data_IF_927010538529
#
_entry.id   IF_927010538529
#
_cell.length_a   1.000
_cell.length_b   1.000
_cell.length_c   1.000
_cell.angle_alpha   90.00
_cell.angle_beta   90.00
_cell.angle_gamma   90.00
#
_symmetry.space_group_name_H-M   'P 1'
#
loop_
_entity.id
_entity.type
_entity.pdbx_description
1 polymer ?
#
# COMPACT_ATOMS: atom_id res chain seq x y z
N UNK A 1 2.54 91.83 -56.89
CA UNK A 1 2.32 89.97 -57.21
C UNK A 1 2.51 88.81 -56.71
N UNK A 2 1.85 88.10 -56.59
CA UNK A 2 1.81 87.21 -56.04
C UNK A 2 2.67 86.93 -54.71
N UNK A 3 2.13 86.83 -53.17
CA UNK A 3 2.79 86.89 -51.78
C UNK A 3 2.68 85.42 -51.90
N UNK A 4 3.88 85.05 -51.14
CA UNK A 4 3.80 83.65 -51.05
C UNK A 4 3.59 83.46 -49.15
N UNK A 5 2.46 82.88 -48.82
CA UNK A 5 2.03 82.47 -47.43
C UNK A 5 2.89 81.51 -47.10
N UNK A 6 3.71 81.16 -45.80
CA UNK A 6 4.28 80.81 -45.50
C UNK A 6 3.42 80.41 -44.32
N UNK A 7 2.77 78.79 -44.47
CA UNK A 7 2.18 77.74 -43.50
C UNK A 7 3.27 77.12 -42.71
N UNK A 8 2.20 77.71 -41.01
CA UNK A 8 3.84 77.27 -40.14
C UNK A 8 2.64 76.02 -39.04
N UNK A 9 3.06 75.07 -39.56
CA UNK A 9 2.56 73.36 -38.89
C UNK A 9 3.00 73.36 -37.17
N UNK A 10 1.99 73.05 -36.51
CA UNK A 10 2.33 73.13 -35.00
C UNK A 10 3.38 71.38 -34.89
N UNK A 11 4.37 71.39 -34.35
CA UNK A 11 4.23 70.01 -33.82
C UNK A 11 4.05 69.33 -32.68
N UNK A 12 3.31 68.77 -32.68
CA UNK A 12 2.28 67.74 -31.78
C UNK A 12 3.48 67.04 -31.09
N UNK A 13 3.83 66.96 -30.40
CA UNK A 13 4.25 66.21 -28.97
C UNK A 13 3.82 65.06 -28.99
N UNK A 14 3.79 64.19 -29.14
CA UNK A 14 2.91 62.83 -28.90
C UNK A 14 3.71 62.44 -27.79
N UNK A 15 3.62 62.52 -26.30
CA UNK A 15 4.25 61.80 -25.29
C UNK A 15 3.40 60.32 -25.02
N UNK A 16 4.54 59.54 -25.98
CA UNK A 16 4.59 58.06 -25.51
C UNK A 16 4.34 57.38 -24.14
N UNK A 17 2.99 57.61 -23.27
CA UNK A 17 3.69 56.74 -22.16
C UNK A 17 3.86 55.53 -22.09
N UNK A 18 4.71 54.82 -21.73
CA UNK A 18 5.52 53.69 -21.98
C UNK A 18 4.06 52.89 -20.92
N UNK A 19 3.34 52.12 -21.86
CA UNK A 19 2.55 50.78 -21.33
C UNK A 19 3.51 49.76 -20.65
N UNK A 20 4.25 49.99 -19.35
CA UNK A 20 4.59 48.52 -19.05
C UNK A 20 4.16 47.10 -19.69
N UNK A 21 4.24 46.55 -20.17
CA UNK A 21 3.87 45.32 -20.75
C UNK A 21 4.16 44.28 -19.60
N UNK A 22 3.38 43.87 -18.68
CA UNK A 22 3.49 42.86 -17.30
C UNK A 22 3.89 41.54 -18.56
N UNK A 23 4.73 41.23 -18.93
CA UNK A 23 5.25 39.99 -19.52
C UNK A 23 3.80 38.99 -18.26
N UNK A 24 3.27 38.05 -18.58
CA UNK A 24 2.66 36.87 -17.85
C UNK A 24 3.83 36.17 -17.32
N UNK A 25 4.00 36.27 -16.02
CA UNK A 25 5.11 35.10 -15.43
C UNK A 25 4.89 34.30 -15.87
N UNK A 26 5.69 33.53 -16.33
CA UNK A 26 4.85 31.71 -16.61
C UNK A 26 4.67 31.24 -15.49
N UNK A 27 3.57 30.56 -15.57
CA UNK A 27 3.40 29.95 -13.81
C UNK A 27 4.31 28.96 -14.43
N UNK A 28 4.93 28.61 -13.48
CA UNK A 28 5.86 27.10 -13.39
C UNK A 28 5.14 26.47 -13.39
N UNK A 29 5.63 25.18 -14.48
CA UNK A 29 4.52 24.31 -14.78
C UNK A 29 5.09 23.70 -13.39
N UNK A 30 3.41 22.76 -12.21
CA UNK A 30 3.56 22.18 -11.53
C UNK A 30 4.68 20.91 -11.71
N UNK A 31 5.62 20.79 -10.35
CA UNK A 31 6.35 19.65 -10.31
C UNK A 31 5.46 18.35 -10.27
N UNK A 32 5.71 17.56 -11.01
CA UNK A 32 5.43 15.86 -11.44
C UNK A 32 5.62 15.02 -10.87
N UNK A 33 5.21 14.50 -9.56
CA UNK A 33 6.14 13.02 -9.15
C UNK A 33 5.05 11.83 -9.54
N UNK A 34 5.40 10.83 -10.13
CA UNK A 34 4.75 9.79 -10.70
C UNK A 34 5.04 8.39 -9.66
N UNK A 35 3.93 8.14 -9.26
CA UNK A 35 4.23 6.47 -8.39
C UNK A 35 2.76 5.37 -8.95
N UNK A 36 3.45 4.53 -9.56
CA UNK A 36 2.61 3.30 -9.96
C UNK A 36 3.28 2.27 -8.69
N UNK A 37 1.72 1.22 -8.81
CA UNK A 37 2.55 0.05 -8.39
C UNK A 37 1.33 -0.85 -7.73
N UNK A 38 1.48 -1.11 -6.11
CA UNK A 38 0.62 -1.86 -5.83
C UNK A 38 -0.67 -1.10 -5.32
N UNK A 39 -1.97 -2.43 -5.30
CA UNK A 39 -3.01 -1.86 -5.00
C UNK A 39 -3.33 -1.56 -3.45
N UNK A 40 -2.26 -2.30 -2.96
CA UNK A 40 -2.13 -2.85 -1.15
C UNK A 40 -1.76 -1.26 -0.26
N UNK A 41 -0.81 -0.40 -1.81
CA UNK A 41 0.01 0.22 -0.82
C UNK A 41 -0.69 1.60 -1.57
N UNK A 42 -1.37 1.30 -2.20
CA UNK A 42 -2.21 2.56 -2.95
C UNK A 42 -3.24 3.56 -1.83
N UNK A 43 -3.72 3.20 -1.01
CA UNK A 43 -5.07 4.00 -0.48
C UNK A 43 -3.80 4.78 0.69
N UNK A 44 -2.41 4.25 1.20
CA UNK A 44 -1.68 5.05 1.96
C UNK A 44 -1.06 5.83 1.25
N UNK A 45 -0.58 5.99 -0.10
CA UNK A 45 -0.10 6.53 -0.75
C UNK A 45 -0.66 7.41 -1.39
N UNK A 46 -2.15 7.25 -1.80
CA UNK A 46 -3.07 8.31 -2.11
C UNK A 46 -3.35 9.20 -0.81
N UNK A 47 -3.32 9.18 0.37
CA UNK A 47 -3.92 9.64 1.10
C UNK A 47 -2.58 10.60 1.74
N UNK A 48 -1.29 10.10 1.37
CA UNK A 48 -0.16 11.18 2.03
C UNK A 48 0.09 12.32 0.69
N UNK A 49 -0.16 12.07 -0.53
CA UNK A 49 -0.46 12.44 -1.48
C UNK A 49 -1.16 13.65 -1.64
N UNK A 50 -2.17 13.53 -1.15
CA UNK A 50 -3.49 14.42 -0.83
C UNK A 50 -3.18 15.19 -0.01
N UNK A 51 -2.43 14.83 1.15
CA UNK A 51 -2.42 15.59 2.48
C UNK A 51 -0.94 16.06 1.94
N UNK A 52 0.07 15.86 1.26
CA UNK A 52 1.19 17.08 0.81
C UNK A 52 1.15 18.29 -0.67
N UNK A 53 0.01 17.59 -1.24
CA UNK A 53 -0.02 18.25 -2.04
C UNK A 53 -1.25 19.58 -1.50
N UNK A 54 -1.97 19.42 -0.72
CA UNK A 54 -2.31 20.41 -0.08
C UNK A 54 -1.26 21.43 1.11
N UNK A 55 -0.75 20.23 1.75
CA UNK A 55 0.38 21.76 2.24
C UNK A 55 1.48 22.64 1.38
N UNK A 56 1.95 21.74 -0.03
CA UNK A 56 2.24 22.58 -1.26
C UNK A 56 1.61 23.93 -2.16
N UNK A 57 0.49 23.54 -1.38
CA UNK A 57 -0.31 24.44 -2.05
C UNK A 57 -0.82 24.97 -3.70
N UNK A 58 -0.74 23.13 -4.15
CA UNK A 58 -0.52 23.11 -6.00
C UNK A 58 0.57 23.45 -6.50
N UNK A 59 1.71 23.59 -5.60
CA UNK A 59 3.02 23.16 -6.71
C UNK A 59 3.58 22.46 -7.28
N UNK A 60 3.27 21.05 -6.65
CA UNK A 60 3.46 19.90 -7.03
C UNK A 60 2.17 18.60 -7.20
N UNK A 61 2.33 18.01 -7.92
CA UNK A 61 1.35 17.12 -8.08
C UNK A 61 1.84 15.93 -8.27
N UNK A 62 1.20 14.68 -7.54
CA UNK A 62 1.57 13.34 -7.10
C UNK A 62 0.47 12.73 -7.71
N UNK A 63 0.76 11.80 -9.03
CA UNK A 63 -0.10 11.00 -9.72
C UNK A 63 0.79 9.56 -9.35
N UNK A 64 -0.81 8.80 -8.64
CA UNK A 64 -0.53 7.20 -8.21
C UNK A 64 -1.17 6.77 -8.71
N UNK A 65 -0.80 6.16 -9.52
CA UNK A 65 -1.54 4.46 -9.98
C UNK A 65 -0.91 3.48 -9.77
N UNK A 66 -1.73 2.16 -10.39
CA UNK A 66 -2.41 0.53 -9.73
C UNK A 66 -2.35 -0.29 -11.24
N UNK A 67 -0.82 -0.64 -10.94
CA UNK A 67 -0.55 -1.98 -11.81
C UNK A 67 -0.21 -2.63 -11.48
N UNK A 68 -0.27 -3.48 -9.87
CA UNK A 68 -0.10 -4.48 -9.15
C UNK A 68 1.78 -4.45 -9.01
N UNK A 69 2.32 -5.00 -7.58
CA UNK A 69 3.40 -4.40 -7.65
C UNK A 69 4.47 -5.32 -8.41
N UNK A 70 4.11 -5.93 -9.45
CA UNK A 70 5.00 -6.72 -10.59
C UNK A 70 5.12 -5.77 -11.63
N UNK A 71 3.75 -4.77 -11.98
CA UNK A 71 3.40 -4.10 -12.90
C UNK A 71 4.66 -2.89 -12.61
N UNK A 72 4.33 -2.32 -11.17
CA UNK A 72 4.94 -1.04 -10.44
C UNK A 72 6.22 -1.88 -10.29
N UNK A 73 7.15 -2.78 -10.64
CA UNK A 73 8.60 -2.74 -10.72
C UNK A 73 9.00 -2.93 -12.07
N UNK A 74 8.18 -3.46 -12.68
CA UNK A 74 8.38 -3.47 -14.46
C UNK A 74 8.29 -1.60 -14.88
N UNK A 75 7.79 -1.09 -14.83
CA UNK A 75 7.82 0.37 -14.88
C UNK A 75 8.55 1.04 -14.47
N UNK A 76 8.98 1.26 -13.04
CA UNK A 76 10.11 1.90 -12.38
C UNK A 76 11.29 1.40 -12.88
N UNK A 77 11.79 -0.53 -12.79
CA UNK A 77 13.09 -0.66 -14.06
C UNK A 77 13.11 -0.73 -15.50
N UNK A 78 12.38 0.10 -15.92
CA UNK A 78 12.26 0.66 -16.77
C UNK A 78 13.01 2.48 -16.82
N UNK A 79 12.52 2.99 -15.62
CA UNK A 79 12.58 4.52 -15.28
C UNK A 79 11.82 5.39 -15.64
N UNK A 80 10.10 4.50 -15.62
CA UNK A 80 8.95 5.43 -16.43
C UNK A 80 8.43 6.27 -15.01
N UNK A 81 8.68 5.73 -13.86
CA UNK A 81 8.34 6.07 -12.23
C UNK A 81 9.20 6.56 -11.48
N UNK A 82 9.09 7.51 -10.68
CA UNK A 82 9.69 8.23 -9.62
C UNK A 82 9.79 7.38 -8.36
N UNK A 83 8.57 6.76 -7.70
CA UNK A 83 8.14 5.67 -7.27
C UNK A 83 7.60 4.35 -7.26
N UNK A 84 7.92 3.36 -6.83
CA UNK A 84 6.83 2.49 -6.69
C UNK A 84 6.55 1.68 -5.68
N UNK A 85 5.50 1.73 -5.41
CA UNK A 85 4.61 1.18 -4.23
C UNK A 85 4.15 -0.18 -4.67
N UNK A 86 5.23 -1.26 -3.55
CA UNK A 86 5.21 -2.46 -3.39
C UNK A 86 4.88 -3.56 -1.94
N UNK A 87 3.45 -4.41 -2.19
CA UNK A 87 3.24 -5.00 -1.04
C UNK A 87 4.26 -5.80 -0.70
N UNK A 88 5.58 -6.21 -1.52
CA UNK A 88 6.47 -7.12 -0.92
C UNK A 88 8.08 -6.54 -1.09
N UNK A 89 8.96 -7.41 -0.71
CA UNK A 89 10.35 -6.98 -1.13
C UNK A 89 10.88 -6.99 -2.95
N UNK A 90 11.51 -6.25 -3.20
CA UNK A 90 11.96 -6.53 -4.72
C UNK A 90 12.43 -8.41 -4.97
N UNK A 91 11.75 -8.42 -5.83
CA UNK A 91 12.62 -10.01 -6.17
C UNK A 91 14.00 -9.69 -7.11
N UNK A 92 14.72 -11.05 -7.38
CA UNK A 92 15.61 -11.11 -7.86
C UNK A 92 15.86 -10.56 -9.76
N UNK A 93 14.82 -10.92 -10.00
CA UNK A 93 14.06 -10.50 -11.94
C UNK A 93 14.14 -9.06 -12.13
N UNK A 94 13.12 -8.55 -11.01
CA UNK A 94 13.11 -7.12 -10.79
C UNK A 94 14.73 -6.59 -10.47
N UNK A 95 15.67 -6.80 -9.47
CA UNK A 95 16.66 -6.72 -9.46
C UNK A 95 17.43 -6.27 -10.61
N UNK A 96 17.50 -7.20 -11.33
CA UNK A 96 18.36 -7.59 -12.68
C UNK A 96 17.92 -6.74 -13.65
N UNK A 97 16.17 -6.41 -13.55
CA UNK A 97 15.64 -5.52 -14.76
C UNK A 97 16.27 -3.63 -14.13
N UNK A 98 16.03 -3.47 -12.91
CA UNK A 98 16.88 -2.24 -12.41
C UNK A 98 18.29 -2.44 -13.38
N UNK A 99 19.07 -3.24 -12.23
CA UNK A 99 20.47 -3.18 -13.02
C UNK A 99 20.67 -2.91 -14.27
N UNK A 100 19.68 -3.33 -15.39
CA UNK A 100 20.37 -3.42 -17.05
C UNK A 100 19.93 -2.17 -17.23
N UNK A 101 18.84 -1.72 -16.40
CA UNK A 101 18.66 -0.39 -17.21
C UNK A 101 19.64 1.18 -16.34
N UNK A 102 20.10 0.84 -15.41
CA UNK A 102 21.05 1.55 -14.53
C UNK A 102 19.96 2.32 -13.65
N UNK A 103 19.15 1.67 -13.26
CA UNK A 103 17.89 1.91 -12.06
C UNK A 103 18.63 1.67 -10.97
N UNK A 104 18.95 2.66 -9.91
CA UNK A 104 19.59 2.30 -8.43
C UNK A 104 18.24 2.93 -7.66
N UNK A 105 18.08 2.11 -6.61
CA UNK A 105 16.68 2.29 -6.09
C UNK A 105 16.98 2.21 -4.29
N UNK A 106 15.95 3.21 -3.57
CA UNK A 106 16.12 3.13 -2.29
C UNK A 106 14.61 2.80 -1.88
N UNK A 107 14.76 0.97 -0.97
CA UNK A 107 13.86 0.34 -0.11
C UNK A 107 13.27 1.08 0.82
N UNK A 108 12.39 1.52 1.13
CA UNK A 108 11.70 2.38 2.40
C UNK A 108 10.46 1.39 2.68
N UNK A 109 10.13 0.85 4.12
CA UNK A 109 9.12 0.45 4.98
C UNK A 109 8.40 1.34 4.79
N UNK A 110 6.93 1.37 4.80
CA UNK A 110 5.68 2.47 5.19
C UNK A 110 4.70 2.01 6.17
N UNK A 111 4.28 0.52 5.81
CA UNK A 111 3.26 0.20 7.13
C UNK A 111 3.53 -1.58 6.84
N UNK A 112 2.61 -2.44 7.90
CA UNK A 112 2.36 -3.27 7.82
C UNK A 112 0.80 -3.72 7.00
N UNK A 113 0.62 -4.25 6.74
CA UNK A 113 -0.92 -4.91 5.98
C UNK A 113 -0.89 -5.84 6.97
N UNK A 114 -2.11 -5.94 7.52
CA UNK A 114 -2.24 -7.12 8.52
C UNK A 114 -3.87 -7.57 8.04
N UNK A 115 -3.95 -8.40 7.24
CA UNK A 115 -5.21 -9.08 7.67
C UNK A 115 -5.89 -10.49 8.94
N UNK A 116 -7.10 -9.78 9.00
CA UNK A 116 -7.83 -10.66 9.67
C UNK A 116 -8.77 -11.97 9.48
N UNK A 117 -8.81 -13.23 10.08
CA UNK A 117 -9.67 -13.91 9.38
C UNK A 117 -10.83 -14.12 10.04
N UNK A 118 -12.50 -13.96 10.23
CA UNK A 118 -13.39 -13.27 11.47
C UNK A 118 -14.81 -13.97 10.99
N UNK A 119 -15.18 -14.38 12.24
CA UNK A 119 -16.80 -15.15 12.20
C UNK A 119 -17.42 -14.35 13.34
N UNK A 120 -19.13 -14.81 12.81
CA UNK A 120 -19.75 -14.20 13.65
C UNK A 120 -19.87 -14.82 15.58
N UNK A 121 -19.78 -13.97 16.41
CA UNK A 121 -19.05 -13.95 18.08
C UNK A 121 -20.00 -15.46 18.37
N UNK A 122 -21.16 -15.77 17.75
CA UNK A 122 -22.02 -17.00 18.47
C UNK A 122 -21.44 -18.30 17.62
N UNK A 123 -20.40 -18.18 16.66
CA UNK A 123 -19.48 -19.08 16.54
C UNK A 123 -18.94 -19.94 17.41
N UNK A 124 -19.20 -20.95 17.65
CA UNK A 124 -18.71 -21.63 19.43
C UNK A 124 -18.13 -22.77 18.47
N UNK A 125 -18.07 -23.52 17.37
CA UNK A 125 -16.89 -24.29 16.78
C UNK A 125 -15.94 -23.89 16.30
N UNK A 126 -15.81 -23.13 15.70
CA UNK A 126 -14.56 -22.31 15.26
C UNK A 126 -13.28 -22.34 16.36
N UNK A 127 -12.54 -22.53 16.83
CA UNK A 127 -11.54 -22.08 17.81
C UNK A 127 -10.09 -21.50 17.42
N UNK A 128 -9.75 -21.47 15.95
CA UNK A 128 -8.51 -21.93 15.63
C UNK A 128 -8.40 -22.19 13.98
N UNK A 129 -8.00 -21.61 12.93
CA UNK A 129 -7.74 -22.40 11.56
C UNK A 129 -6.44 -22.35 11.34
N UNK A 130 -6.13 -23.88 10.81
CA UNK A 130 -4.66 -23.71 9.63
C UNK A 130 -4.71 -22.91 8.63
N UNK A 131 -3.49 -22.51 8.01
CA UNK A 131 -3.53 -22.30 6.72
C UNK A 131 -3.77 -23.29 5.61
N UNK A 132 -3.51 -24.24 5.93
CA UNK A 132 -4.13 -25.77 5.28
C UNK A 132 -5.37 -25.78 5.68
N UNK A 133 -6.43 -25.45 6.53
CA UNK A 133 -7.69 -24.99 6.25
C UNK A 133 -8.23 -24.25 5.30
N UNK A 134 -7.47 -23.14 5.73
CA UNK A 134 -7.99 -21.72 4.83
C UNK A 134 -7.70 -22.20 3.70
N UNK A 135 -6.70 -22.36 2.90
CA UNK A 135 -6.77 -23.08 1.22
C UNK A 135 -7.61 -24.14 1.26
N UNK A 136 -7.78 -25.12 1.76
CA UNK A 136 -9.05 -26.01 1.87
C UNK A 136 -10.73 -25.16 1.73
N UNK A 137 -11.14 -24.06 2.50
CA UNK A 137 -12.27 -23.21 1.98
C UNK A 137 -11.97 -22.28 1.04
N UNK A 138 -10.56 -21.95 0.69
CA UNK A 138 -10.75 -20.75 -0.40
C UNK A 138 -9.92 -20.94 -1.72
N UNK A 139 -9.69 -21.85 -1.99
CA UNK A 139 -8.80 -22.31 -3.25
C UNK A 139 -9.46 -22.91 -4.32
N UNK A 140 -9.42 -22.52 -5.83
CA UNK A 140 -10.34 -22.25 -6.58
C UNK A 140 -11.24 -24.31 -6.60
N UNK A 141 -10.71 -25.24 -6.64
CA UNK A 141 -11.03 -26.46 -6.40
C UNK A 141 -12.02 -26.63 -5.22
N UNK A 142 -12.44 -25.83 -4.33
CA UNK A 142 -13.37 -25.72 -3.65
C UNK A 142 -14.86 -25.20 -3.93
N UNK A 143 -14.66 -24.71 -4.87
CA UNK A 143 -15.80 -24.38 -5.42
C UNK A 143 -16.89 -25.20 -5.37
N UNK A 144 -18.01 -24.79 -4.96
CA UNK A 144 -19.33 -25.74 -4.96
C UNK A 144 -18.97 -27.31 -4.62
N UNK A 145 -17.33 -27.75 -4.10
CA UNK A 145 -17.48 -28.91 -3.08
C UNK A 145 -16.88 -28.70 -1.83
N UNK A 146 -16.66 -27.61 -1.24
CA UNK A 146 -16.66 -27.62 -0.05
C UNK A 146 -17.35 -26.44 0.52
N UNK A 147 -18.84 -26.55 1.00
CA UNK A 147 -19.84 -26.13 1.18
C UNK A 147 -20.26 -26.69 2.63
N UNK A 148 -19.81 -27.19 3.32
CA UNK A 148 -19.83 -27.75 4.71
C UNK A 148 -18.74 -27.46 5.69
N UNK A 149 -19.22 -27.24 6.60
CA UNK A 149 -18.22 -27.22 7.66
C UNK A 149 -17.51 -28.17 8.44
N UNK A 150 -18.64 -29.35 8.43
CA UNK A 150 -17.51 -30.61 8.72
C UNK A 150 -17.00 -31.20 7.94
N UNK A 151 -17.03 -30.96 6.65
CA UNK A 151 -15.79 -30.86 5.51
C UNK A 151 -14.78 -30.23 5.79
N UNK A 152 -14.31 -29.62 6.62
CA UNK A 152 -13.25 -29.00 7.33
C UNK A 152 -12.77 -30.06 8.41
N UNK A 153 -13.67 -29.57 9.77
CA UNK A 153 -13.19 -30.74 10.63
C UNK A 153 -14.31 -31.66 10.76
N UNK A 154 -14.42 -32.63 10.81
CA UNK A 154 -15.46 -34.15 10.86
C UNK A 154 -16.32 -34.09 12.04
N UNK A 155 -15.46 -33.15 13.19
CA UNK A 155 -16.32 -33.07 14.21
C UNK A 155 -17.20 -31.84 14.49
N UNK A 156 -16.94 -30.71 13.28
CA UNK A 156 -17.65 -29.63 13.23
C UNK A 156 -19.01 -29.68 12.84
N UNK A 157 -19.93 -28.51 12.97
CA UNK A 157 -21.44 -29.04 12.56
C UNK A 157 -21.31 -29.48 10.75
N UNK A 158 -22.58 -29.95 10.66
CA UNK A 158 -23.11 -30.55 9.34
C UNK A 158 -23.61 -29.42 8.65
N UNK A 159 -23.53 -28.52 8.57
CA UNK A 159 -24.50 -26.89 7.77
C UNK A 159 -22.98 -26.22 7.00
N UNK A 160 -24.21 -25.59 6.35
CA UNK A 160 -23.12 -24.53 5.07
C UNK A 160 -22.35 -23.67 5.49
N UNK A 161 -21.35 -23.39 4.75
CA UNK A 161 -20.52 -22.29 4.85
C UNK A 161 -20.98 -21.13 3.95
N UNK A 162 -20.79 -19.61 5.00
CA UNK A 162 -21.07 -18.61 4.12
C UNK A 162 -19.64 -17.64 4.07
N UNK A 163 -19.44 -17.79 3.04
CA UNK A 163 -18.20 -17.24 2.31
C UNK A 163 -18.58 -15.50 2.05
N UNK A 164 -17.31 -14.65 3.44
CA UNK A 164 -17.50 -12.87 2.87
C UNK A 164 -16.27 -12.63 2.68
N UNK A 165 -15.72 -11.79 1.83
CA UNK A 165 -14.07 -11.62 1.42
C UNK A 165 -14.10 -10.16 0.48
N UNK A 166 -12.97 -9.82 0.53
CA UNK A 166 -12.71 -8.55 -0.14
C UNK A 166 -13.00 -9.27 -1.99
N UNK A 167 -13.30 -8.08 -2.61
CA UNK A 167 -13.71 -7.74 -4.06
C UNK A 167 -12.37 -8.37 -4.66
N UNK A 168 -12.45 -8.67 -5.51
CA UNK A 168 -11.26 -9.34 -7.13
C UNK A 168 -10.31 -7.79 -7.34
N UNK A 169 -11.21 -6.16 -7.11
CA UNK A 169 -10.24 -5.37 -7.30
C UNK A 169 -9.07 -4.93 -6.17
N UNK A 170 -9.54 -5.63 -4.79
CA UNK A 170 -8.46 -5.35 -3.62
C UNK A 170 -7.67 -5.81 -3.39
N UNK A 171 -6.43 -4.62 -3.25
CA UNK A 171 -5.21 -5.62 -2.82
C UNK A 171 -5.05 -6.95 -1.28
N UNK A 172 -6.11 -6.65 -0.49
CA UNK A 172 -6.78 -7.71 0.59
C UNK A 172 -6.87 -8.73 -0.10
N UNK A 173 -7.80 -8.77 -1.36
CA UNK A 173 -7.67 -10.07 -1.70
C UNK A 173 -6.49 -11.04 -2.75
N UNK A 174 -5.52 -9.90 -3.43
CA UNK A 174 -4.30 -10.37 -4.14
C UNK A 174 -3.55 -10.67 -2.58
N UNK A 175 -3.31 -10.16 -1.73
CA UNK A 175 -2.68 -10.68 -0.74
C UNK A 175 -3.22 -12.02 0.10
N UNK A 176 -4.21 -11.40 0.08
CA UNK A 176 -4.88 -13.10 1.29
C UNK A 176 -4.89 -14.48 -0.31
N UNK A 177 -5.03 -14.19 -1.24
CA UNK A 177 -4.92 -15.57 -2.21
C UNK A 177 -3.35 -15.92 -2.45
N UNK A 178 -2.49 -14.90 -2.51
CA UNK A 178 -1.14 -14.90 -2.29
C UNK A 178 -0.50 -16.07 -1.34
N UNK A 179 -0.96 -15.47 -0.04
CA UNK A 179 -0.51 -16.14 1.19
C UNK A 179 -1.26 -17.51 1.70
N UNK A 180 -2.53 -17.15 1.11
CA UNK A 180 -3.07 -18.88 1.44
C UNK A 180 -3.45 -19.68 0.76
N UNK A 181 -3.80 -19.28 -0.76
CA UNK A 181 -3.71 -20.07 -1.97
C UNK A 181 -2.40 -20.43 -2.83
N UNK A 182 -1.46 -19.30 -2.61
CA UNK A 182 -0.46 -19.53 -3.10
C UNK A 182 0.20 -19.15 -4.37
N UNK A 183 -0.82 -18.64 -4.87
CA UNK A 183 -1.60 -17.28 -6.09
C UNK A 183 -1.98 -15.96 -6.77
N UNK A 184 -1.59 -15.32 -6.34
CA UNK A 184 -2.95 -14.25 -6.72
C UNK A 184 -3.92 -14.45 -7.81
N UNK A 185 -4.76 -13.67 -7.17
CA UNK A 185 -6.28 -14.32 -8.15
C UNK A 185 -6.99 -15.33 -8.07
N UNK A 186 -6.40 -16.59 -7.08
CA UNK A 186 -6.68 -17.49 -7.54
C UNK A 186 -8.16 -18.03 -5.97
N UNK A 187 -9.02 -18.08 -6.25
CA UNK A 187 -9.75 -18.24 -5.22
C UNK A 187 -11.04 -18.90 -5.88
N UNK A 188 -11.73 -19.81 -5.26
CA UNK A 188 -13.21 -19.78 -5.60
C UNK A 188 -13.90 -18.67 -5.86
N UNK A 189 -15.36 -18.81 -6.62
CA UNK A 189 -16.13 -17.08 -7.32
C UNK A 189 -17.34 -17.51 -6.00
N UNK A 190 -17.51 -18.62 -5.37
CA UNK A 190 -18.89 -18.45 -5.10
C UNK A 190 -18.66 -17.83 -3.63
N UNK A 191 -18.30 -16.74 -3.58
CA UNK A 191 -18.58 -15.94 -2.02
C UNK A 191 -19.23 -14.50 -2.62
N UNK A 192 -19.48 -14.56 -1.08
CA UNK A 192 -19.68 -12.52 -1.20
C UNK A 192 -18.74 -11.55 -1.19
N UNK A 193 -18.40 -11.35 -2.40
CA UNK A 193 -17.96 -10.24 -2.57
C UNK A 193 -17.92 -8.90 -2.63
N UNK A 194 -16.86 -8.19 -1.95
CA UNK A 194 -17.28 -6.35 -1.56
C UNK A 194 -16.08 -6.08 -1.66
N UNK A 195 -15.70 -4.57 -2.12
CA UNK A 195 -14.74 -3.72 -2.21
C UNK A 195 -14.97 -2.61 -0.37
N UNK A 196 -16.50 -2.59 -0.37
CA UNK A 196 -16.60 -2.05 1.08
C UNK A 196 -16.49 -3.06 2.02
N UNK A 197 -15.75 -3.20 3.51
CA UNK A 197 -15.77 -3.62 3.91
C UNK A 197 -16.67 -3.99 5.25
N UNK A 198 -17.72 -2.85 5.01
CA UNK A 198 -18.62 -2.91 5.87
C UNK A 198 -19.70 -3.69 6.07
N UNK A 199 -19.58 -3.72 4.35
CA UNK A 199 -21.03 -5.04 3.79
C UNK A 199 -20.07 -6.32 4.37
N UNK A 200 -19.06 -6.33 4.42
CA UNK A 200 -18.37 -7.89 5.17
C UNK A 200 -18.92 -8.14 6.27
N UNK A 201 -18.31 -6.95 7.39
CA UNK A 201 -18.68 -6.91 8.49
C UNK A 201 -19.91 -7.17 9.11
N UNK A 202 -20.90 -5.93 7.90
CA UNK A 202 -22.33 -6.85 8.34
C UNK A 202 -23.13 -8.36 7.98
N UNK A 203 -22.30 -8.52 6.89
CA UNK A 203 -22.76 -10.15 6.67
C UNK A 203 -22.12 -11.15 7.62
N UNK A 204 -20.84 -10.77 8.11
CA UNK A 204 -20.47 -12.10 8.99
C UNK A 204 -21.24 -11.37 10.72
N UNK A 205 -21.26 -10.19 10.73
CA UNK A 205 -21.94 -10.10 12.67
C UNK A 205 -23.61 -10.28 12.54
N UNK A 206 -24.18 -10.97 11.77
CA UNK A 206 -25.76 -11.81 10.96
C UNK A 206 -26.21 -12.86 10.67
N UNK A 207 -24.82 -13.85 10.80
CA UNK A 207 -25.09 -14.72 10.05
C UNK A 207 -23.88 -15.51 11.07
N UNK A 208 -24.31 -16.39 11.46
CA UNK A 208 -23.14 -17.21 12.74
C UNK A 208 -22.51 -18.37 11.92
N UNK A 209 -22.63 -18.54 10.44
CA UNK A 209 -22.21 -19.70 9.87
C UNK A 209 -21.69 -18.98 8.75
N UNK A 210 -21.11 -17.85 8.83
CA UNK A 210 -20.10 -16.60 8.10
C UNK A 210 -18.78 -16.59 8.57
N UNK A 211 -17.68 -16.82 7.87
CA UNK A 211 -16.38 -16.17 7.84
C UNK A 211 -16.17 -15.84 6.35
N UNK A 212 -14.93 -14.76 6.99
CA UNK A 212 -14.30 -13.92 5.86
C UNK A 212 -13.21 -13.35 6.45
N UNK A 213 -12.67 -12.64 5.55
CA UNK A 213 -10.96 -12.00 5.63
C UNK A 213 -10.84 -10.45 5.25
N UNK A 214 -10.15 -9.61 5.53
CA UNK A 214 -10.47 -7.92 5.70
C UNK A 214 -9.43 -7.66 6.90
N UNK A 215 -9.24 -6.35 6.22
CA UNK A 215 -8.17 -5.49 6.73
C UNK A 215 -8.49 -5.48 8.45
N UNK A 216 -7.09 -5.78 9.61
CA UNK A 216 -7.47 -5.92 10.58
C UNK A 216 -8.19 -4.67 11.41
N UNK A 217 -8.10 -3.72 10.92
CA UNK A 217 -8.30 -1.72 11.42
C UNK A 217 -10.16 -1.95 11.25
N UNK A 218 -10.76 -2.79 10.76
CA UNK A 218 -12.15 -3.33 10.75
C UNK A 218 -12.55 -3.52 11.70
N UNK A 219 -11.40 -4.66 11.98
CA UNK A 219 -12.09 -5.33 13.23
C UNK A 219 -12.34 -4.62 15.19
N UNK A 220 -11.13 -3.19 14.54
CA UNK A 220 -10.86 -2.66 16.07
C UNK A 220 -12.34 -1.61 16.38
N UNK A 221 -12.86 -1.50 16.03
CA UNK A 221 -14.53 -0.87 15.35
C UNK A 221 -14.99 -1.78 15.33
N UNK A 222 -15.33 -3.32 15.24
CA UNK A 222 -16.39 -3.67 15.55
C UNK A 222 -16.04 -5.23 16.82
N UNK A 223 -15.49 -5.05 17.46
CA UNK A 223 -14.61 -6.05 18.42
C UNK A 223 -16.13 -6.66 19.12
N UNK A 224 -17.09 -5.96 19.49
CA UNK A 224 -18.49 -6.46 19.78
C UNK A 224 -19.40 -7.25 18.86
N UNK A 225 -19.10 -7.10 17.58
CA UNK A 225 -19.66 -8.10 16.23
C UNK A 225 -19.08 -8.87 15.38
N UNK A 226 -17.80 -9.23 15.77
CA UNK A 226 -17.00 -9.85 15.46
C UNK A 226 -15.99 -10.65 16.24
N UNK A 227 -15.94 -11.81 15.97
CA UNK A 227 -15.26 -12.95 16.21
C UNK A 227 -13.51 -13.27 15.48
N UNK A 228 -12.54 -12.71 16.15
CA UNK A 228 -10.98 -12.98 15.39
C UNK A 228 -10.88 -14.80 15.63
N UNK A 229 -10.69 -15.27 14.06
CA UNK A 229 -10.05 -16.52 14.43
C UNK A 229 -8.14 -16.94 14.05
N UNK A 230 -7.88 -17.17 15.38
CA UNK A 230 -6.31 -17.55 15.47
C UNK A 230 -5.77 -18.25 14.34
N UNK A 231 -4.87 -18.01 13.56
CA UNK A 231 -4.38 -18.94 12.20
C UNK A 231 -3.12 -18.74 12.61
N UNK A 232 -2.76 -20.78 12.78
CA UNK A 232 -2.21 -21.28 12.91
C UNK A 232 -1.44 -22.00 11.50
N UNK A 233 0.02 -21.23 11.32
CA UNK A 233 0.80 -21.57 9.98
C UNK A 233 1.85 -22.89 9.96
N UNK A 234 1.72 -23.23 11.36
CA UNK A 234 2.02 -24.91 11.69
C UNK A 234 4.02 -24.74 11.25
N UNK A 235 4.76 -23.71 11.78
CA UNK A 235 5.85 -23.33 11.37
C UNK A 235 6.27 -22.23 13.05
N UNK A 236 6.69 -23.59 13.51
CA UNK A 236 7.30 -23.57 15.19
C UNK A 236 8.34 -22.03 15.16
N UNK A 237 8.90 -22.15 14.05
CA UNK A 237 10.34 -20.68 13.82
C UNK A 237 9.61 -19.45 14.17
N UNK A 238 8.71 -19.16 13.82
CA UNK A 238 7.76 -17.68 14.13
C UNK A 238 6.65 -17.89 14.93
N UNK A 239 6.80 -18.81 15.34
CA UNK A 239 5.79 -19.01 16.95
C UNK A 239 4.92 -20.43 17.10
N UNK A 240 4.67 -20.52 18.12
CA UNK A 240 4.03 -21.88 18.68
C UNK A 240 2.19 -22.22 18.41
N UNK A 241 1.42 -22.85 18.03
CA UNK A 241 0.49 -22.98 17.86
C UNK A 241 -0.41 -21.32 17.09
N UNK A 242 -1.80 -21.37 17.29
CA UNK A 242 -2.49 -20.29 16.79
C UNK A 242 -2.20 -18.74 17.08
N UNK A 243 -2.29 -17.98 16.47
CA UNK A 243 -1.71 -16.76 16.99
C UNK A 243 -3.22 -15.66 16.46
N UNK A 244 -3.42 -14.99 17.00
CA UNK A 244 -4.04 -13.45 16.45
C UNK A 244 -3.27 -12.60 15.96
N UNK A 245 -3.94 -11.66 15.30
CA UNK A 245 -3.70 -10.26 14.88
C UNK A 245 -3.54 -9.52 15.38
N UNK A 246 -2.67 -9.51 16.51
CA UNK A 246 -2.62 -8.44 17.76
C UNK A 246 -1.50 -7.33 16.94
N UNK A 247 -1.60 -6.72 17.19
CA UNK A 247 -0.65 -5.31 16.78
C UNK A 247 0.87 -5.87 17.14
N UNK A 248 1.38 -6.58 18.36
CA UNK A 248 2.69 -7.30 18.75
C UNK A 248 3.06 -8.03 17.69
N UNK A 249 1.92 -8.91 17.43
CA UNK A 249 2.72 -9.95 16.81
C UNK A 249 2.37 -9.70 15.16
N UNK A 250 1.99 -9.21 14.67
CA UNK A 250 2.30 -8.40 13.28
C UNK A 250 3.42 -7.59 13.23
N UNK A 251 3.83 -7.14 14.21
CA UNK A 251 5.15 -6.14 14.20
C UNK A 251 6.10 -6.91 14.83
N UNK A 252 6.27 -8.03 15.59
CA UNK A 252 6.91 -9.59 15.99
C UNK A 252 6.93 -10.19 14.47
N UNK A 253 6.10 -10.11 13.51
CA UNK A 253 6.44 -11.39 12.91
C UNK A 253 5.49 -12.66 12.92
N UNK A 254 5.04 -12.50 14.06
CA UNK A 254 4.45 -14.13 14.45
C UNK A 254 3.30 -14.48 13.91
N UNK A 255 2.47 -13.53 13.76
CA UNK A 255 1.13 -14.00 12.71
C UNK A 255 1.67 -13.28 11.50
N UNK A 256 1.51 -14.90 10.74
CA UNK A 256 2.08 -15.21 9.81
C UNK A 256 0.85 -16.51 9.21
N UNK A 257 0.62 -16.45 7.77
CA UNK A 257 1.19 -15.51 6.52
C UNK A 257 0.67 -14.23 6.22
N UNK A 258 -0.77 -13.97 7.16
CA UNK A 258 -1.70 -13.02 6.73
C UNK A 258 -0.98 -11.55 7.63
N UNK A 259 0.23 -11.47 7.61
CA UNK A 259 1.00 -10.09 7.56
C UNK A 259 2.08 -9.67 7.31
N UNK A 260 2.22 -8.60 6.42
CA UNK A 260 3.56 -8.21 6.00
C UNK A 260 4.03 -6.97 5.99
N UNK A 261 5.40 -6.48 5.51
CA UNK A 261 5.30 -5.06 5.43
C UNK A 261 5.25 -4.53 4.17
N UNK A 262 5.06 -3.85 4.02
CA UNK A 262 4.84 -3.16 2.63
C UNK A 262 5.20 -1.66 2.41
N UNK A 263 6.35 -1.38 1.12
CA UNK A 263 7.04 -0.47 0.84
C UNK A 263 6.67 0.81 -0.50
N UNK A 264 7.84 1.37 -0.09
CA UNK A 264 7.93 2.31 -1.35
C UNK A 264 9.43 2.42 -1.57
N UNK A 265 9.56 2.44 -3.40
CA UNK A 265 10.69 1.96 -3.93
C UNK A 265 11.19 3.45 -4.66
N UNK A 266 12.09 4.39 -3.92
CA UNK A 266 12.40 5.32 -4.81
C UNK A 266 13.68 5.32 -5.71
N UNK A 267 13.88 6.06 -6.97
CA UNK A 267 14.38 6.17 -7.89
C UNK A 267 15.52 6.60 -7.21
N UNK A 268 16.54 6.55 -6.87
CA UNK A 268 17.56 7.67 -6.21
C UNK A 268 18.26 8.27 -7.87
N UNK A 269 18.05 8.46 -9.01
CA UNK A 269 18.17 9.64 -9.62
C UNK A 269 16.59 10.62 -8.67
N UNK A 270 15.87 10.03 -9.32
CA UNK A 270 14.83 11.17 -8.75
C UNK A 270 14.48 11.52 -7.28
N UNK A 271 15.19 11.02 -6.33
CA UNK A 271 15.43 11.87 -5.31
C UNK A 271 16.68 12.58 -5.05
N UNK A 272 17.10 13.03 -6.29
CA UNK A 272 17.69 14.10 -6.50
C UNK A 272 17.15 15.33 -6.32
N UNK A 273 15.65 15.73 -7.15
CA UNK A 273 14.57 16.82 -7.02
C UNK A 273 14.15 16.90 -5.92
N UNK A 274 14.16 18.54 -5.48
CA UNK A 274 13.60 18.75 -4.39
C UNK A 274 12.49 18.02 -3.89
N UNK A 275 11.76 18.33 -5.06
CA UNK A 275 9.44 17.54 -4.62
C UNK A 275 9.77 16.47 -4.31
N UNK A 276 10.51 15.40 -4.78
CA UNK A 276 10.72 14.30 -4.49
C UNK A 276 11.08 13.67 -2.95
N UNK A 277 12.15 15.20 -2.56
CA UNK A 277 12.63 14.76 -1.07
C UNK A 277 11.59 15.54 -0.18
N UNK A 278 10.93 16.46 -0.35
CA UNK A 278 10.05 16.86 0.14
C UNK A 278 8.43 15.40 0.50
N UNK A 279 8.66 15.19 -0.62
CA UNK A 279 7.35 14.02 -1.09
C UNK A 279 8.04 12.78 0.34
N UNK A 280 8.89 12.61 -0.01
CA UNK A 280 9.35 11.51 0.97
C UNK A 280 9.53 12.17 2.57
N UNK A 281 9.87 13.04 2.93
CA UNK A 281 10.12 13.49 4.14
C UNK A 281 8.61 13.45 4.67
N UNK A 282 7.66 13.98 3.70
CA UNK A 282 6.55 14.19 4.50
C UNK A 282 5.77 12.50 4.56
N UNK A 283 6.11 12.01 3.68
CA UNK A 283 5.66 10.04 3.78
C UNK A 283 5.75 9.63 5.37
N UNK A 284 7.33 9.76 5.41
CA UNK A 284 8.04 8.90 6.33
C UNK A 284 7.91 10.16 7.91
N UNK A 285 7.20 10.96 7.78
CA UNK A 285 6.84 12.09 9.15
C UNK A 285 5.29 11.91 9.34
N UNK A 286 4.35 11.69 8.46
CA UNK A 286 2.94 11.86 8.01
C UNK A 286 2.47 10.14 8.45
N UNK A 287 2.86 9.37 7.49
CA UNK A 287 2.79 8.57 7.07
C UNK A 287 2.43 7.50 7.74
N UNK A 288 2.67 7.10 9.30
CA UNK A 288 2.23 6.73 10.24
C UNK A 288 0.90 6.83 10.89
N UNK A 289 0.38 8.14 10.53
CA UNK A 289 -1.13 8.44 11.61
C UNK A 289 -1.96 7.99 10.23
N UNK A 290 -1.77 8.91 8.61
CA UNK A 290 -2.44 8.54 7.53
C UNK A 290 -2.13 6.54 7.38
N UNK A 291 -1.76 6.03 7.44
CA UNK A 291 -1.53 4.53 7.39
C UNK A 291 -2.99 4.36 8.59
N UNK A 292 -2.90 4.56 9.33
CA UNK A 292 -3.85 4.06 10.08
C UNK A 292 -5.43 4.68 10.12
N UNK A 293 -5.41 6.11 9.96
CA UNK A 293 -6.56 6.35 8.85
C UNK A 293 -7.26 5.53 7.92
N UNK A 294 -6.14 5.05 6.90
CA UNK A 294 -6.82 3.84 6.12
C UNK A 294 -6.72 2.56 6.15
N UNK A 295 -6.51 2.32 7.66
CA UNK A 295 -7.08 1.00 8.13
C UNK A 295 -5.60 -0.09 7.47
N UNK A 296 -4.03 0.64 7.84
CA UNK A 296 -3.49 -0.34 7.89
C UNK A 296 -3.05 -0.12 9.18
N UNK A 297 -1.49 -1.09 9.73
CA UNK A 297 -0.93 -1.30 10.83
C UNK A 297 0.14 0.05 10.51
N UNK A 298 0.30 1.32 11.53
CA UNK A 298 1.76 2.00 11.46
C UNK A 298 3.32 1.31 12.05
N UNK A 299 4.33 1.32 11.35
CA UNK A 299 5.28 0.90 11.88
C UNK A 299 5.63 1.94 13.27
N UNK A 300 6.56 1.06 13.98
CA UNK A 300 7.18 2.09 14.91
C UNK A 300 7.82 3.18 14.24
N UNK A 301 7.70 4.65 15.52
CA UNK A 301 8.23 5.64 15.16
C UNK A 301 9.53 5.20 14.68
N UNK A 302 10.25 4.61 15.40
CA UNK A 302 11.90 4.18 15.30
C UNK A 302 12.07 4.25 14.00
N UNK A 303 11.43 2.97 13.26
CA UNK A 303 11.10 2.74 12.20
C UNK A 303 11.25 3.66 10.53
N UNK A 304 10.10 4.32 11.06
CA UNK A 304 10.09 5.93 10.31
C UNK A 304 11.56 6.85 10.24
N UNK A 305 11.82 6.78 11.60
CA UNK A 305 13.21 7.37 11.45
C UNK A 305 14.39 7.19 10.67
N UNK A 306 14.61 5.67 11.17
CA UNK A 306 15.75 4.96 10.42
C UNK A 306 15.31 5.06 8.66
N UNK A 307 14.13 4.61 8.02
CA UNK A 307 13.78 4.69 6.59
C UNK A 307 14.22 6.32 6.09
N UNK A 308 13.61 7.10 6.78
CA UNK A 308 14.03 9.13 6.36
C UNK A 308 15.58 8.71 6.80
N UNK A 309 16.39 8.18 7.74
CA UNK A 309 17.94 8.61 7.45
C UNK A 309 18.24 7.65 6.57
N UNK A 310 17.54 6.07 6.13
CA UNK A 310 18.45 6.17 4.50
C UNK A 310 18.41 6.22 3.96
N UNK A 311 17.08 7.21 3.55
CA UNK A 311 16.60 8.33 2.30
C UNK A 311 17.59 9.45 1.96
N UNK A 312 17.78 10.48 3.52
CA UNK A 312 18.76 11.03 3.01
C UNK A 312 20.36 10.36 2.81
N UNK A 313 21.09 9.50 3.39
CA UNK A 313 21.71 9.23 3.00
C UNK A 313 22.01 8.38 1.62
N UNK A 314 21.24 8.40 0.73
CA UNK A 314 20.49 7.83 -0.14
C UNK A 314 21.34 6.48 -0.28
N UNK A 315 20.87 5.48 0.64
CA UNK A 315 21.59 3.91 0.46
C UNK A 315 20.61 3.42 -0.16
N UNK A 316 21.10 3.08 -1.27
CA UNK A 316 20.64 1.97 -2.23
C UNK A 316 20.41 -0.04 -1.57
N UNK A 317 19.71 -0.41 -2.40
CA UNK A 317 19.26 -1.34 -2.21
C UNK A 317 18.33 -1.65 -1.68
N UNK A 318 17.73 -2.67 -1.21
CA UNK A 318 17.21 -3.27 -0.39
C UNK A 318 17.52 -4.42 1.20
N UNK A 319 16.82 -3.83 2.14
CA UNK A 319 17.36 -4.29 3.89
C UNK A 319 16.80 -5.81 3.57
N UNK A 320 16.14 -6.74 2.43
CA UNK A 320 16.26 -7.70 2.83
C UNK A 320 17.67 -8.29 1.57
N UNK A 321 18.13 -7.75 1.32
CA UNK A 321 19.42 -8.12 0.54
C UNK A 321 18.88 -8.67 -0.94
N UNK A 322 17.99 -8.71 -1.36
CA UNK A 322 17.46 -8.74 -2.43
C UNK A 322 16.44 -10.31 -2.44
N UNK A 323 16.52 -10.90 -1.20
CA UNK A 323 15.94 -12.25 -1.38
C UNK A 323 14.63 -12.27 -1.00
N UNK A 324 13.61 -11.42 -0.84
CA UNK A 324 12.26 -10.95 -0.32
C UNK A 324 12.21 -11.64 0.87
N UNK A 325 10.85 -11.31 1.65
CA UNK A 325 10.07 -11.64 2.61
C UNK A 325 10.58 -12.24 3.73
N UNK A 326 11.04 -11.98 4.76
CA UNK A 326 11.96 -13.21 5.79
C UNK A 326 10.91 -13.28 6.83
N UNK A 327 10.44 -14.29 6.87
CA UNK A 327 8.97 -14.49 8.23
C UNK A 327 10.30 -14.24 9.55
N UNK A 328 9.53 -13.68 10.56
CA UNK A 328 10.15 -13.16 12.23
C UNK A 328 10.61 -12.36 12.11
N UNK A 329 11.12 -11.51 11.17
CA UNK A 329 11.69 -10.13 11.16
C UNK A 329 11.66 -9.08 11.46
N UNK A 330 11.91 -8.16 12.49
CA UNK A 330 11.65 -7.36 12.60
C UNK A 330 11.87 -5.98 11.70
N UNK A 331 11.49 -4.99 10.85
CA UNK A 331 12.00 -4.01 9.93
C UNK A 331 12.58 -2.89 10.62
N UNK A 332 12.55 -3.06 11.73
CA UNK A 332 13.90 -2.17 12.62
C UNK A 332 15.45 -2.60 12.72
N UNK A 333 15.04 -3.73 13.32
CA UNK A 333 16.46 -4.91 13.44
C UNK A 333 17.30 -4.48 12.14
N UNK A 334 16.65 -4.91 11.00
CA UNK A 334 16.71 -4.71 9.77
C UNK A 334 17.51 -3.24 9.09
N UNK A 335 17.08 -2.20 9.58
CA UNK A 335 17.12 -1.16 9.16
C UNK A 335 17.74 -0.86 9.84
N UNK A 336 18.19 -1.21 11.18
CA UNK A 336 19.45 -0.94 12.17
C UNK A 336 21.16 -1.26 11.90
N UNK A 337 20.75 -2.68 11.46
CA UNK A 337 22.09 -3.36 10.83
C UNK A 337 22.62 -2.76 9.96
N UNK A 338 22.00 -2.00 8.74
CA UNK A 338 22.55 -1.42 7.86
C UNK A 338 22.62 0.26 8.21
N UNK A 339 22.58 0.75 9.15
CA UNK A 339 22.85 1.91 9.77
C UNK A 339 24.22 2.17 10.35
N UNK A 340 24.66 0.88 11.17
CA UNK A 340 25.90 0.65 11.23
C UNK A 340 26.91 0.28 10.03
#
# INVERSE_FOLDING_TARGET
MKGLRILVFPIVILFCRGVLQYAPTLADAAEVIKVDGSSTVYPITEAVAEEFQKSERGKTNVTVGISGTGGGFKKFGLGETDISDASRPIKPTEVELCKKNGIEYIELPVAYDGLAVMVNPKNNWIDYLTVKELKKIWEPEAQRKITRWNQIRPDWPDKEIHLFGAGVDSGTYDYFTEAIVGKEHASRGDYTASEDDNVLVQGIATDVLAIGFFGVAYYENNKDRLKLVPIDDENPENGKGPILPEYEDVLNGTYQPLARPIFIYVNKKSAERPEIQRFVEFYMKEGGELSKEVGYIALPEKAYELALERFKKRMVGSVFGGRGSQTGVKIEDLLQKEAK
#
